data_IF_471222764530
#
_entry.id   IF_471222764530
#
_cell.length_a   1.000
_cell.length_b   1.000
_cell.length_c   1.000
_cell.angle_alpha   90.00
_cell.angle_beta   90.00
_cell.angle_gamma   90.00
#
_symmetry.space_group_name_H-M   'P 1'
#
loop_
_entity.id
_entity.type
_entity.pdbx_description
1 polymer ?
#
# COMPACT_ATOMS: atom_id res chain seq x y z
N UNK A 1 13.69 7.24 7.33
CA UNK A 1 13.66 8.94 7.94
C UNK A 1 12.57 9.74 7.35
N UNK A 2 13.12 9.88 5.76
CA UNK A 2 11.85 10.85 5.13
C UNK A 2 10.80 10.42 4.73
N UNK A 3 10.19 9.77 4.67
CA UNK A 3 8.87 8.97 4.41
C UNK A 3 7.53 8.99 5.33
N UNK A 4 8.42 9.25 7.02
CA UNK A 4 7.07 9.29 8.06
C UNK A 4 6.86 11.02 8.17
N UNK A 5 7.00 11.89 7.52
CA UNK A 5 6.59 13.14 6.93
C UNK A 5 5.95 13.64 5.98
N UNK A 6 4.93 12.70 5.68
CA UNK A 6 4.25 13.00 4.48
C UNK A 6 3.17 14.03 4.74
N UNK A 7 2.61 14.66 5.70
CA UNK A 7 2.22 15.77 5.57
C UNK A 7 3.34 17.15 5.52
N UNK A 8 4.08 17.23 6.46
CA UNK A 8 5.34 17.97 5.94
C UNK A 8 5.76 18.07 4.21
N UNK A 9 5.94 16.74 3.68
CA UNK A 9 6.15 17.23 2.26
C UNK A 9 4.74 16.89 1.40
N UNK A 10 3.62 17.14 1.57
CA UNK A 10 2.21 17.26 0.88
C UNK A 10 2.43 18.51 0.64
N UNK A 11 2.54 19.33 2.40
CA UNK A 11 2.28 20.68 2.47
C UNK A 11 3.52 22.00 1.74
N UNK A 12 4.95 21.00 1.54
CA UNK A 12 5.72 21.57 0.76
C UNK A 12 5.18 21.45 -0.52
N UNK A 13 4.83 20.40 -1.21
CA UNK A 13 3.98 20.27 -2.64
C UNK A 13 3.54 21.32 -3.34
N UNK A 14 2.28 21.52 -2.14
CA UNK A 14 1.08 22.46 -2.33
C UNK A 14 1.56 24.00 -2.09
N UNK A 15 2.58 23.88 -1.67
CA UNK A 15 3.23 25.77 -1.63
C UNK A 15 4.03 26.00 -2.52
N UNK A 16 4.92 24.65 -2.91
CA UNK A 16 5.90 24.53 -4.42
C UNK A 16 4.87 25.10 -5.63
N UNK A 17 3.60 24.52 -5.79
CA UNK A 17 2.58 25.07 -6.72
C UNK A 17 2.04 26.35 -6.88
N UNK A 18 1.88 26.66 -5.42
CA UNK A 18 1.64 27.93 -5.38
C UNK A 18 2.53 28.80 -6.10
N UNK A 19 3.80 28.81 -5.68
CA UNK A 19 5.02 29.27 -5.99
C UNK A 19 5.18 29.37 -7.60
N UNK A 20 4.86 28.58 -8.15
CA UNK A 20 4.83 28.28 -9.59
C UNK A 20 3.72 28.96 -10.36
N UNK A 21 2.64 28.97 -9.85
CA UNK A 21 1.42 29.47 -10.28
C UNK A 21 1.45 31.03 -9.99
N UNK A 22 2.30 31.78 -8.94
CA UNK A 22 2.63 32.88 -8.70
C UNK A 22 3.58 33.67 -9.13
N UNK A 23 5.07 33.01 -10.07
CA UNK A 23 5.57 33.10 -10.69
C UNK A 23 4.95 33.23 -12.47
N UNK A 24 3.94 32.71 -12.62
CA UNK A 24 3.24 32.58 -13.93
C UNK A 24 2.57 33.78 -13.73
N UNK A 25 2.31 34.88 -12.56
CA UNK A 25 1.74 35.78 -13.31
C UNK A 25 -0.06 35.65 -12.12
N UNK A 26 -0.45 34.41 -11.65
CA UNK A 26 -1.34 34.48 -11.05
C UNK A 26 -1.08 35.00 -9.73
N UNK A 27 -2.30 35.46 -9.03
CA UNK A 27 -2.13 36.51 -7.47
C UNK A 27 -1.68 35.55 -7.08
N UNK A 28 -1.15 35.68 -5.87
CA UNK A 28 -0.29 35.02 -4.64
C UNK A 28 -1.23 34.47 -3.66
N UNK A 29 -1.44 33.43 -4.06
CA UNK A 29 -1.82 32.98 -2.67
C UNK A 29 -1.17 32.65 -1.18
N UNK A 30 -2.18 32.96 -0.25
CA UNK A 30 -1.93 33.52 0.93
C UNK A 30 -1.53 32.09 1.56
N UNK A 31 -0.33 31.84 2.16
CA UNK A 31 0.60 30.56 2.99
C UNK A 31 -0.90 29.92 3.78
N UNK A 32 -1.89 30.85 4.52
CA UNK A 32 -2.84 30.16 5.35
C UNK A 32 -3.65 29.38 4.48
N UNK A 33 -4.11 29.63 3.02
CA UNK A 33 -4.85 29.40 2.54
C UNK A 33 -3.98 27.77 1.70
N UNK A 34 -3.20 27.89 1.39
CA UNK A 34 -1.72 26.94 1.21
C UNK A 34 -1.86 25.76 2.61
N UNK A 35 -2.04 26.23 3.78
CA UNK A 35 -2.35 24.96 4.70
C UNK A 35 -3.66 24.74 4.41
N UNK A 36 -4.91 25.32 4.78
CA UNK A 36 -5.93 25.24 4.66
C UNK A 36 -6.23 23.84 3.59
N UNK A 37 -6.26 24.62 2.12
CA UNK A 37 -5.84 23.48 0.98
C UNK A 37 -5.32 22.19 1.50
N UNK A 38 -3.96 21.46 2.01
CA UNK A 38 -3.45 20.88 2.55
C UNK A 38 -4.30 19.94 3.21
N UNK A 39 -4.42 20.81 4.01
CA UNK A 39 -5.33 20.07 5.67
C UNK A 39 -6.50 18.79 4.58
N UNK A 40 -7.59 20.06 3.77
CA UNK A 40 -8.45 19.54 3.22
C UNK A 40 -8.23 18.08 2.24
N UNK A 41 -7.72 18.77 1.83
CA UNK A 41 -6.86 17.46 0.65
C UNK A 41 -6.30 16.26 1.41
N UNK A 42 -5.76 16.40 2.76
CA UNK A 42 -5.06 14.99 3.54
C UNK A 42 -7.27 14.35 4.03
N UNK A 43 -7.77 15.40 4.91
CA UNK A 43 -9.18 14.55 5.21
C UNK A 43 -10.33 14.42 3.94
N UNK A 44 -9.59 14.87 2.57
CA UNK A 44 -10.66 14.18 1.56
C UNK A 44 -10.95 13.50 1.34
N UNK A 45 -8.63 12.74 1.09
CA UNK A 45 -8.44 11.49 0.92
C UNK A 45 -8.75 10.57 1.93
N UNK A 46 -8.50 11.19 2.95
CA UNK A 46 -9.04 9.92 4.06
C UNK A 46 -10.83 9.69 4.17
N UNK A 47 -11.22 10.36 4.00
CA UNK A 47 -13.00 10.34 3.89
C UNK A 47 -13.21 9.08 2.91
N UNK A 48 -12.42 9.34 1.43
CA UNK A 48 -12.49 9.18 0.42
C UNK A 48 -12.14 7.53 0.26
N UNK A 49 -11.40 7.05 1.15
CA UNK A 49 -10.75 5.40 1.18
C UNK A 49 -12.02 4.83 1.78
N UNK A 50 -11.80 3.61 1.23
CA UNK A 50 -12.30 2.39 1.10
C UNK A 50 -12.07 1.06 0.68
N UNK A 51 -12.09 -0.08 0.63
CA UNK A 51 -11.69 -1.17 0.89
C UNK A 51 -12.56 -1.86 -0.66
N UNK A 52 -11.76 -2.57 -1.24
CA UNK A 52 -12.36 -2.63 -2.70
C UNK A 52 -13.28 -4.04 -2.73
N UNK A 53 -14.12 -3.80 -3.47
CA UNK A 53 -15.35 -4.85 -3.45
C UNK A 53 -14.84 -6.33 -3.25
N UNK A 54 -15.26 -7.19 -2.86
CA UNK A 54 -14.78 -8.30 -2.40
C UNK A 54 -13.68 -9.07 -1.83
N UNK A 55 -12.86 -7.82 -1.16
CA UNK A 55 -11.47 -7.94 -0.83
C UNK A 55 -11.33 -8.36 0.57
N UNK A 56 -12.71 -7.90 1.32
CA UNK A 56 -12.57 -8.63 2.62
C UNK A 56 -13.13 -10.23 2.59
N UNK A 57 -13.92 -10.44 1.88
CA UNK A 57 -14.38 -11.92 1.53
C UNK A 57 -13.24 -13.13 0.75
N UNK A 58 -12.63 -12.12 0.30
CA UNK A 58 -11.39 -13.08 -0.40
C UNK A 58 -10.23 -13.35 0.96
N UNK A 59 -10.41 -12.21 2.06
CA UNK A 59 -9.35 -12.41 2.63
C UNK A 59 -9.77 -13.01 3.72
N UNK A 60 -11.36 -13.83 4.29
CA UNK A 60 -12.14 -14.39 4.93
C UNK A 60 -12.09 -15.43 4.60
N UNK A 61 -11.80 -16.20 3.07
CA UNK A 61 -11.14 -17.20 2.51
C UNK A 61 -10.43 -18.07 2.43
N UNK A 62 -9.43 -17.19 1.89
CA UNK A 62 -7.81 -17.00 2.46
C UNK A 62 -7.44 -17.88 3.61
N UNK A 63 -8.49 -17.49 4.93
CA UNK A 63 -8.43 -17.66 5.91
C UNK A 63 -8.89 -18.78 6.83
N UNK A 64 -10.03 -19.06 6.24
CA UNK A 64 -10.87 -20.56 6.74
C UNK A 64 -10.34 -21.49 5.70
N UNK A 65 -9.14 -21.22 4.78
CA UNK A 65 -8.70 -22.66 4.20
C UNK A 65 -7.62 -22.88 4.83
N UNK A 66 -6.84 -22.24 5.70
CA UNK A 66 -5.56 -21.90 6.29
C UNK A 66 -4.59 -20.96 5.56
N UNK A 67 -4.54 -20.05 5.15
CA UNK A 67 -3.67 -19.55 4.54
C UNK A 67 -3.31 -18.83 5.68
N UNK A 68 -1.77 -18.33 5.73
CA UNK A 68 -1.67 -17.02 6.79
C UNK A 68 -1.38 -16.52 6.13
N UNK A 69 -1.94 -15.22 7.23
CA UNK A 69 -1.85 -13.83 6.35
C UNK A 69 -0.78 -12.78 6.90
N UNK A 70 -0.12 -12.19 6.38
CA UNK A 70 0.43 -11.04 6.50
C UNK A 70 -0.33 -9.93 6.08
N UNK A 71 -0.21 -7.94 6.76
CA UNK A 71 -0.28 -6.91 6.31
C UNK A 71 0.69 -6.23 6.52
N UNK A 72 1.46 -5.95 5.18
CA UNK A 72 3.00 -5.37 5.21
C UNK A 72 2.76 -3.97 4.63
N UNK A 73 2.62 -2.93 5.19
CA UNK A 73 2.27 -1.48 5.12
C UNK A 73 3.50 -0.54 5.52
N UNK A 74 3.91 0.42 4.67
CA UNK A 74 4.69 1.48 4.54
C UNK A 74 3.63 2.95 5.21
N UNK A 75 4.69 3.51 6.29
CA UNK A 75 3.83 4.68 6.92
C UNK A 75 3.92 5.09 8.37
N UNK A 76 3.25 5.93 8.71
CA UNK A 76 3.08 6.54 10.08
C UNK A 76 2.46 5.49 10.92
N UNK A 77 2.85 5.41 12.11
CA UNK A 77 2.47 4.19 12.81
C UNK A 77 0.72 4.43 12.99
N UNK A 78 0.50 5.72 13.95
CA UNK A 78 -0.73 6.19 14.16
C UNK A 78 -2.07 6.12 12.76
N UNK A 79 -1.65 6.85 11.64
CA UNK A 79 -2.23 6.72 10.62
C UNK A 79 -2.37 5.12 9.91
N UNK A 80 -1.46 4.28 9.57
CA UNK A 80 -1.83 3.31 9.22
C UNK A 80 -2.85 2.52 10.66
N UNK A 81 -2.39 2.18 11.76
CA UNK A 81 -3.42 2.12 12.77
C UNK A 81 -4.41 2.41 12.72
N UNK A 82 -4.66 3.07 12.41
CA UNK A 82 -6.00 4.26 12.39
C UNK A 82 -7.35 2.90 11.39
N UNK A 83 -6.01 2.99 9.85
CA UNK A 83 -6.97 2.63 8.54
C UNK A 83 -7.27 0.59 8.83
N UNK A 84 -6.47 0.02 10.01
CA UNK A 84 -6.43 -1.36 10.57
C UNK A 84 -7.52 -1.47 11.10
N UNK A 85 -7.95 -0.62 11.47
CA UNK A 85 -8.71 -0.71 12.51
C UNK A 85 -10.61 -0.14 11.68
N UNK A 86 -10.60 0.88 11.23
CA UNK A 86 -11.51 1.80 10.52
C UNK A 86 -12.00 0.33 9.41
N UNK A 87 -11.31 -0.19 9.00
CA UNK A 87 -11.38 -1.10 8.14
C UNK A 87 -11.63 -2.47 8.48
N UNK A 88 -11.54 -2.55 9.94
CA UNK A 88 -11.91 -4.07 10.38
C UNK A 88 -10.86 -5.36 10.20
N UNK A 89 -9.71 -4.63 9.94
CA UNK A 89 -8.80 -5.73 9.18
C UNK A 89 -7.76 -6.46 10.52
N UNK A 90 -7.75 -5.72 11.61
CA UNK A 90 -7.19 -6.77 12.83
C UNK A 90 -7.44 -8.39 13.07
N UNK A 91 -8.39 -8.39 13.14
CA UNK A 91 -9.02 -10.03 13.29
C UNK A 91 -8.69 -10.65 12.18
N UNK A 92 -8.54 -9.95 10.81
CA UNK A 92 -8.21 -10.32 9.75
C UNK A 92 -6.64 -11.28 9.19
N UNK A 93 -6.00 -11.03 9.68
CA UNK A 93 -4.57 -10.87 9.70
C UNK A 93 -3.74 -11.84 10.68
N UNK A 94 -2.95 -12.66 10.79
CA UNK A 94 -2.32 -13.05 11.52
C UNK A 94 -0.87 -12.43 12.08
N UNK A 95 -0.38 -11.72 11.01
CA UNK A 95 0.37 -10.28 11.51
C UNK A 95 0.01 -9.09 10.73
N UNK A 96 0.53 -7.79 11.46
CA UNK A 96 0.41 -7.02 11.01
C UNK A 96 1.99 -5.93 11.26
N UNK A 97 2.33 -5.85 10.41
CA UNK A 97 3.36 -5.13 10.33
C UNK A 97 3.81 -3.48 9.66
N UNK A 98 3.83 -2.16 10.49
CA UNK A 98 3.83 -1.14 9.95
C UNK A 98 4.72 -0.48 10.01
N UNK A 99 5.60 -0.31 8.98
CA UNK A 99 6.57 0.45 8.72
C UNK A 99 7.36 1.57 10.20
N UNK A 100 6.21 2.46 10.45
CA UNK A 100 6.18 3.50 11.66
C UNK A 100 6.70 2.73 13.38
N UNK A 101 5.94 1.39 12.82
CA UNK A 101 5.82 0.41 14.77
C UNK A 101 7.65 -0.51 14.45
N UNK A 102 7.88 -0.89 13.37
CA UNK A 102 9.11 -1.47 13.18
C UNK A 102 10.19 -0.55 12.90
N UNK A 103 10.02 0.40 12.61
CA UNK A 103 11.44 1.30 12.12
C UNK A 103 11.98 0.92 10.82
N UNK A 104 11.29 -0.37 9.86
CA UNK A 104 11.53 -0.34 8.74
C UNK A 104 10.12 -0.82 7.89
N UNK A 105 10.59 -1.02 6.44
CA UNK A 105 9.22 -0.65 5.70
C UNK A 105 10.10 -1.42 4.14
N UNK A 106 9.10 -1.76 3.36
CA UNK A 106 9.19 -2.35 1.68
C UNK A 106 10.49 -1.05 1.43
N UNK A 107 10.70 -1.22 0.24
CA UNK A 107 11.06 -2.06 -0.55
C UNK A 107 12.81 -3.03 0.60
N UNK A 108 13.01 -2.83 1.71
CA UNK A 108 14.05 -3.46 2.70
C UNK A 108 13.71 -4.72 2.67
N UNK A 109 14.56 -6.01 2.20
CA UNK A 109 14.63 -7.11 2.86
C UNK A 109 13.99 -7.50 3.83
N UNK A 110 14.32 -6.82 5.17
CA UNK A 110 14.25 -7.10 5.85
C UNK A 110 12.69 -7.19 5.92
N UNK A 111 12.44 -6.24 5.69
CA UNK A 111 10.36 -6.09 5.87
C UNK A 111 9.65 -7.43 5.65
N UNK A 112 10.35 -7.99 4.33
CA UNK A 112 9.49 -9.34 3.97
C UNK A 112 9.92 -10.44 4.84
N UNK A 113 11.32 -10.85 5.04
CA UNK A 113 11.61 -11.42 5.88
C UNK A 113 11.31 -12.06 7.53
N UNK A 114 11.46 -10.51 8.08
CA UNK A 114 10.05 -10.53 9.82
C UNK A 114 8.86 -11.04 9.36
N UNK A 115 8.32 -10.40 8.14
CA UNK A 115 6.59 -10.85 7.97
C UNK A 115 6.71 -12.64 7.56
N UNK A 116 7.48 -13.05 7.11
CA UNK A 116 8.03 -14.98 6.86
C UNK A 116 8.23 -14.89 7.99
N UNK A 117 9.29 -14.77 8.79
CA UNK A 117 9.45 -15.27 10.02
C UNK A 117 8.90 -15.27 11.39
N UNK A 118 7.64 -13.95 11.03
CA UNK A 118 6.58 -14.39 12.06
C UNK A 118 5.59 -15.19 11.92
N UNK A 119 5.35 -15.60 10.49
CA UNK A 119 4.58 -16.46 10.21
C UNK A 119 4.77 -17.60 10.00
N UNK A 120 6.21 -18.07 10.56
CA UNK A 120 6.90 -18.95 10.07
C UNK A 120 7.18 -20.19 8.74
N UNK A 121 6.79 -19.57 7.72
CA UNK A 121 6.71 -19.93 6.47
C UNK A 121 7.96 -19.51 5.52
N UNK A 122 8.67 -20.15 4.51
CA UNK A 122 9.27 -19.89 3.53
C UNK A 122 9.40 -18.97 2.32
N UNK A 123 10.28 -18.67 1.57
CA UNK A 123 10.17 -17.32 0.39
C UNK A 123 9.07 -18.53 -0.85
N UNK A 124 9.35 -19.52 -0.72
CA UNK A 124 8.59 -20.68 -2.17
C UNK A 124 7.00 -20.91 -1.40
N UNK A 125 7.02 -20.69 -0.24
CA UNK A 125 5.46 -20.86 0.51
C UNK A 125 4.74 -19.78 0.33
N UNK A 126 5.30 -18.23 -0.25
CA UNK A 126 4.91 -17.03 -0.01
C UNK A 126 4.67 -16.25 -1.22
N UNK A 127 3.34 -16.19 -1.48
CA UNK A 127 2.90 -14.48 -2.18
C UNK A 127 3.03 -13.41 -1.61
N UNK A 128 3.72 -12.95 -2.57
CA UNK A 128 3.37 -10.81 -2.15
C UNK A 128 2.98 -10.40 -2.99
N UNK A 129 1.29 -9.43 -2.55
CA UNK A 129 0.04 -8.94 -3.08
C UNK A 129 0.34 -7.79 -3.33
N UNK A 130 0.10 -6.72 -4.02
CA UNK A 130 0.45 -5.43 -4.11
C UNK A 130 0.46 -4.61 -5.76
N UNK A 131 -0.01 -3.15 -5.28
CA UNK A 131 0.25 -1.95 -6.37
C UNK A 131 1.72 -1.76 -6.36
N UNK A 132 2.46 -1.38 -6.03
CA UNK A 132 3.23 -0.72 -6.47
C UNK A 132 4.76 -2.04 -7.08
N UNK A 133 5.40 -2.04 -8.27
CA UNK A 133 6.18 -3.12 -8.97
C UNK A 133 7.37 -3.14 -8.02
N UNK A 134 7.98 -2.31 -7.85
CA UNK A 134 9.30 -2.28 -6.82
C UNK A 134 8.99 -3.00 -5.52
N UNK A 135 7.97 -2.62 -4.83
CA UNK A 135 7.87 -3.15 -3.48
C UNK A 135 7.12 -4.48 -3.54
N UNK A 136 6.20 -4.71 -4.48
CA UNK A 136 5.48 -6.12 -4.20
C UNK A 136 5.91 -6.84 -5.07
N UNK A 137 6.58 -6.55 -6.37
CA UNK A 137 7.53 -7.28 -7.62
C UNK A 137 9.09 -7.39 -7.17
N UNK A 138 9.60 -6.57 -7.53
CA UNK A 138 10.92 -6.68 -7.72
C UNK A 138 11.73 -6.93 -6.71
N UNK A 139 11.14 -6.35 -5.57
CA UNK A 139 12.09 -6.83 -4.14
C UNK A 139 11.55 -8.16 -3.58
N UNK A 140 10.52 -8.39 -3.67
CA UNK A 140 9.85 -9.89 -3.18
C UNK A 140 10.79 -10.82 -4.00
N UNK A 141 10.67 -10.47 -5.23
CA UNK A 141 11.22 -11.96 -6.22
C UNK A 141 12.86 -11.90 -5.91
N UNK A 142 13.17 -10.75 -5.30
CA UNK A 142 15.16 -10.93 -5.17
C UNK A 142 14.86 -12.20 -4.01
N UNK A 143 14.06 -12.31 -3.58
CA UNK A 143 14.11 -12.99 -2.44
C UNK A 143 13.69 -14.52 -2.16
N UNK A 144 13.01 -14.80 -3.46
CA UNK A 144 12.52 -16.01 -4.20
C UNK A 144 11.00 -16.38 -4.14
N UNK A 145 10.23 -14.77 -3.43
CA UNK A 145 8.81 -15.22 -3.48
C UNK A 145 7.83 -14.63 -4.63
N UNK A 146 6.78 -15.04 -4.64
CA UNK A 146 6.02 -14.99 -5.89
C UNK A 146 5.41 -13.94 -5.61
N UNK A 147 5.44 -13.48 -6.83
CA UNK A 147 5.03 -11.77 -6.63
C UNK A 147 3.88 -11.22 -7.54
N UNK A 148 2.77 -11.23 -7.19
CA UNK A 148 1.69 -11.14 -8.22
C UNK A 148 1.41 -9.18 -7.76
N UNK A 149 1.17 -8.82 -9.10
CA UNK A 149 0.90 -7.16 -9.22
C UNK A 149 -0.46 -7.26 -9.28
N UNK A 150 -1.49 -6.06 -8.16
CA UNK A 150 -2.67 -5.91 -8.39
C UNK A 150 -2.87 -4.62 -9.32
N UNK A 151 -3.30 -4.60 -10.44
CA UNK A 151 -3.71 -3.43 -11.71
C UNK A 151 -5.12 -2.82 -11.69
N UNK A 152 -5.87 -2.81 -10.44
CA UNK A 152 -6.53 -2.19 -9.70
C UNK A 152 -7.22 -1.46 -11.42
N UNK A 153 -6.86 -0.70 -11.82
CA UNK A 153 -7.09 0.22 -12.80
C UNK A 153 -7.47 -0.48 -14.35
N UNK A 154 -6.79 -1.44 -14.51
CA UNK A 154 -6.47 -2.21 -16.13
C UNK A 154 -5.20 -1.47 -16.85
N UNK A 155 -4.78 -0.58 -16.09
CA UNK A 155 -3.97 0.32 -16.98
C UNK A 155 -2.33 -0.67 -18.01
N UNK A 156 -2.19 -2.20 -17.03
CA UNK A 156 -1.00 -2.63 -17.60
C UNK A 156 0.36 -2.10 -17.21
N UNK A 157 0.86 -2.77 -17.48
CA UNK A 157 2.31 -2.41 -16.83
C UNK A 157 3.05 -1.06 -17.78
N UNK A 158 3.73 -0.13 -17.45
CA UNK A 158 4.29 0.96 -18.52
C UNK A 158 5.43 0.34 -19.09
N UNK A 159 4.91 1.39 -20.44
CA UNK A 159 5.88 0.60 -22.16
C UNK A 159 6.56 0.25 -21.84
N UNK A 160 7.71 1.21 -20.83
CA UNK A 160 9.40 0.83 -20.58
C UNK A 160 9.45 -0.05 -19.43
N UNK A 161 8.59 -0.62 -19.25
CA UNK A 161 8.54 -1.62 -17.92
C UNK A 161 9.79 -2.86 -18.42
N UNK A 162 10.86 -3.04 -17.37
CA UNK A 162 11.37 -4.12 -17.27
C UNK A 162 11.11 -5.43 -16.34
N UNK A 163 9.85 -4.62 -15.40
CA UNK A 163 9.34 -5.31 -14.28
C UNK A 163 8.26 -6.61 -14.85
N UNK A 164 8.68 -8.17 -14.46
CA UNK A 164 7.87 -9.35 -15.09
C UNK A 164 6.91 -9.36 -13.60
N UNK A 165 5.95 -9.49 -13.06
CA UNK A 165 5.12 -10.15 -11.80
C UNK A 165 4.76 -11.59 -12.70
N UNK A 166 5.14 -12.29 -11.65
CA UNK A 166 4.61 -13.40 -11.85
C UNK A 166 3.73 -13.83 -12.03
N UNK A 167 2.52 -13.10 -11.59
CA UNK A 167 0.64 -12.83 -11.83
C UNK A 167 0.39 -11.38 -11.84
N UNK A 168 -0.71 -11.16 -12.82
CA UNK A 168 -1.16 -9.90 -12.55
C UNK A 168 -2.49 -10.39 -12.60
N UNK A 169 -2.84 -9.62 -11.71
CA UNK A 169 -4.60 -9.70 -11.01
C UNK A 169 -5.13 -8.17 -10.90
N UNK A 170 -6.81 -7.80 -11.12
CA UNK A 170 -7.46 -6.97 -10.88
C UNK A 170 -8.07 -6.77 -9.83
N UNK A 171 -8.68 -7.58 -8.98
CA UNK A 171 -8.98 -8.06 -7.64
C UNK A 171 -8.38 -9.32 -6.93
N UNK A 172 -8.41 -9.33 -5.92
CA UNK A 172 -7.85 -10.43 -4.99
C UNK A 172 -9.22 -11.66 -5.02
N UNK A 173 -9.83 -11.82 -5.74
CA UNK A 173 -10.87 -12.78 -5.82
C UNK A 173 -10.53 -13.09 -6.80
N UNK A 174 -9.94 -13.28 -7.67
CA UNK A 174 -9.08 -13.93 -9.25
C UNK A 174 -8.41 -15.02 -8.28
N UNK A 175 -8.02 -14.96 -7.12
CA UNK A 175 -7.10 -15.54 -6.53
C UNK A 175 -7.42 -16.82 -5.76
N UNK A 176 -9.24 -16.59 -5.55
CA UNK A 176 -9.86 -17.63 -5.45
C UNK A 176 -9.88 -18.80 -6.37
N UNK A 177 -10.90 -19.48 -5.75
CA UNK A 177 -10.91 -20.96 -7.03
C UNK A 177 -12.48 -20.15 -7.31
N UNK A 178 -12.65 -21.09 -8.52
CA UNK A 178 -14.21 -21.11 -9.05
C UNK A 178 -15.19 -21.49 -7.96
N UNK A 179 -16.17 -21.09 -7.71
CA UNK A 179 -17.24 -21.45 -6.76
C UNK A 179 -17.43 -22.95 -7.25
N UNK A 180 -17.53 -24.20 -6.57
CA UNK A 180 -17.77 -25.24 -6.69
C UNK A 180 -19.35 -24.81 -7.34
N UNK A 181 -19.65 -25.27 -8.59
CA UNK A 181 -21.51 -25.48 -8.66
C UNK A 181 -22.13 -26.54 -8.67
#
# INVERSE_FOLDING_TARGET
>A
MQRLKLDEARYEVVKGGFGTLAAAGHAPLSLDLATRLGDRFSAYREEQMFVFPGAHDAIDEFKARGVKLALVTNGAAGPQRAKVERFALAHRFDHIQIEGEHGFGKPEERAYLHAMQTLGVTASETWMIGDNLEWEVVAPQRLGIYAIWIDVHGDGLPADSTVKPDRIIRSLTELLPPERG
#
